data_IF_138382280229
#
_entry.id   IF_138382280229
#
_cell.length_a   1.000
_cell.length_b   1.000
_cell.length_c   1.000
_cell.angle_alpha   90.00
_cell.angle_beta   90.00
_cell.angle_gamma   90.00
#
_symmetry.space_group_name_H-M   'P 1'
#
loop_
_entity.id
_entity.type
_entity.pdbx_description
1 polymer ?
#
# COMPACT_ATOMS: atom_id res chain seq x y z
N UNK A 1 20.98 3.70 2.68
CA UNK A 1 21.29 5.18 1.64
C UNK A 1 19.98 4.98 0.98
N UNK A 2 19.97 6.30 0.51
CA UNK A 2 18.77 6.53 -0.06
C UNK A 2 19.02 6.46 -1.50
N UNK A 3 18.10 5.76 -2.33
CA UNK A 3 18.34 5.78 -4.07
C UNK A 3 18.11 7.21 -4.86
N UNK A 4 18.52 7.12 -5.75
CA UNK A 4 18.44 8.28 -6.58
C UNK A 4 17.03 8.53 -6.68
N UNK A 5 15.71 9.58 -6.76
CA UNK A 5 14.88 10.02 -6.76
C UNK A 5 14.45 9.31 -8.29
N UNK A 6 13.62 8.48 -9.07
CA UNK A 6 13.02 8.25 -10.12
C UNK A 6 11.61 8.49 -10.26
N UNK A 7 11.11 9.04 -11.64
CA UNK A 7 9.78 9.18 -12.12
C UNK A 7 9.27 7.53 -12.72
N UNK A 8 8.29 7.57 -12.64
CA UNK A 8 7.01 6.45 -13.63
C UNK A 8 5.83 7.09 -13.45
N UNK A 9 5.58 6.45 -15.29
CA UNK A 9 4.33 6.34 -15.59
C UNK A 9 3.52 5.33 -15.95
N UNK A 10 2.81 5.34 -14.79
CA UNK A 10 1.49 4.44 -15.35
C UNK A 10 1.07 4.17 -16.54
N UNK A 11 0.57 2.61 -16.47
CA UNK A 11 0.13 1.74 -17.21
C UNK A 11 -0.83 1.44 -17.57
N UNK A 12 -1.42 1.29 -16.16
CA UNK A 12 -2.85 1.01 -15.43
C UNK A 12 -3.86 1.36 -16.29
N UNK A 13 -4.13 2.63 -15.93
CA UNK A 13 -5.50 3.31 -16.34
C UNK A 13 -5.11 3.84 -18.17
N UNK A 14 -6.23 3.49 -18.64
CA UNK A 14 -6.15 4.09 -19.98
C UNK A 14 -5.98 5.72 -20.20
N UNK A 15 -6.79 6.06 -19.29
CA UNK A 15 -6.46 7.50 -19.47
C UNK A 15 -5.08 7.94 -18.95
N UNK A 16 -4.54 9.79 -19.45
CA UNK A 16 -3.37 9.69 -18.72
C UNK A 16 -3.59 10.45 -17.59
N UNK A 17 -1.98 10.07 -16.32
CA UNK A 17 -2.01 10.32 -15.17
C UNK A 17 -0.63 10.94 -15.12
N UNK A 18 -0.54 12.38 -14.46
CA UNK A 18 0.67 12.87 -14.03
C UNK A 18 1.77 11.70 -13.89
N UNK A 19 2.74 12.02 -13.97
CA UNK A 19 4.24 11.41 -13.62
C UNK A 19 4.57 10.99 -12.08
N UNK A 20 4.66 10.03 -11.96
CA UNK A 20 4.41 9.50 -10.44
C UNK A 20 6.31 9.80 -10.08
N UNK A 21 6.30 10.64 -8.71
CA UNK A 21 8.25 10.72 -8.64
C UNK A 21 8.06 9.77 -7.39
N UNK A 22 9.26 8.77 -7.40
CA UNK A 22 9.75 7.60 -6.67
C UNK A 22 11.06 7.96 -5.76
N UNK A 23 10.44 8.10 -4.40
CA UNK A 23 11.81 8.21 -3.63
C UNK A 23 11.88 7.15 -2.59
N UNK A 24 13.14 6.31 -2.23
CA UNK A 24 13.36 5.45 -1.21
C UNK A 24 14.33 6.32 -0.04
N UNK A 25 14.14 5.49 0.99
CA UNK A 25 14.77 6.47 2.27
C UNK A 25 14.60 4.65 3.05
N UNK A 26 15.87 4.72 4.06
CA UNK A 26 15.73 3.56 5.23
C UNK A 26 15.00 4.00 6.27
N UNK A 27 14.13 3.86 7.11
CA UNK A 27 12.91 3.53 8.24
C UNK A 27 13.90 4.52 9.56
N UNK A 28 15.37 4.56 9.09
CA UNK A 28 15.98 5.34 9.98
C UNK A 28 15.98 7.02 9.56
N UNK A 29 16.36 7.20 8.42
CA UNK A 29 16.17 8.54 7.10
C UNK A 29 14.80 8.98 7.23
N UNK A 30 13.38 8.15 7.36
CA UNK A 30 11.83 8.41 7.07
C UNK A 30 11.55 10.08 7.81
N UNK A 31 12.54 10.78 8.84
CA UNK A 31 12.04 12.03 9.41
C UNK A 31 11.99 13.15 7.91
N UNK A 32 12.94 12.93 7.18
CA UNK A 32 13.62 13.91 6.52
C UNK A 32 12.69 13.76 5.19
N UNK A 33 11.60 12.61 4.97
CA UNK A 33 10.94 12.13 3.49
C UNK A 33 9.68 12.48 3.49
N UNK A 34 8.75 11.99 4.87
CA UNK A 34 7.52 11.90 5.10
C UNK A 34 7.00 12.44 5.23
N UNK A 35 7.53 14.58 5.68
CA UNK A 35 6.92 15.32 5.72
C UNK A 35 6.44 15.75 4.34
N UNK A 36 7.83 15.71 3.14
CA UNK A 36 6.79 15.99 1.73
C UNK A 36 6.52 15.60 1.02
N UNK A 37 6.12 14.23 1.52
CA UNK A 37 5.19 12.80 1.21
C UNK A 37 4.03 13.50 1.52
N UNK A 38 3.82 13.63 3.28
CA UNK A 38 2.45 13.65 3.53
C UNK A 38 1.30 15.05 2.85
N UNK A 39 2.52 16.49 2.65
CA UNK A 39 2.22 17.33 1.95
C UNK A 39 2.11 17.39 0.55
N UNK A 40 2.20 15.85 -0.25
CA UNK A 40 1.12 15.64 -1.29
C UNK A 40 -0.20 14.45 -1.31
N UNK A 41 -0.52 14.11 0.08
CA UNK A 41 -1.45 13.45 0.25
C UNK A 41 -2.89 14.15 0.08
N UNK A 42 -3.82 13.73 -0.65
CA UNK A 42 -4.72 14.50 -1.28
C UNK A 42 -6.13 13.37 -0.77
N UNK A 43 -7.14 13.99 -0.20
CA UNK A 43 -8.50 13.60 0.20
C UNK A 43 -7.99 12.63 1.23
N UNK A 44 -6.99 12.62 2.21
CA UNK A 44 -6.94 11.74 3.80
C UNK A 44 -6.53 10.38 2.75
N UNK A 45 -6.33 10.03 1.74
CA UNK A 45 -6.25 8.89 1.32
C UNK A 45 -4.48 8.54 1.08
N UNK A 46 -3.82 7.42 1.02
CA UNK A 46 -2.42 6.85 0.78
C UNK A 46 -2.63 5.20 0.58
N UNK A 47 -2.53 5.32 -0.73
CA UNK A 47 -2.43 3.37 -1.06
C UNK A 47 -0.78 3.09 -0.27
N UNK A 48 -1.22 1.79 -0.54
CA UNK A 48 -0.03 0.90 0.53
C UNK A 48 0.34 -0.58 -0.21
N UNK A 49 1.72 -0.57 -0.34
CA UNK A 49 1.71 -1.82 -0.98
C UNK A 49 3.02 -2.25 0.19
N UNK A 50 3.23 -3.60 0.08
CA UNK A 50 5.09 -4.66 0.62
C UNK A 50 5.30 -5.44 -0.41
N UNK A 51 6.87 -5.22 0.04
CA UNK A 51 8.12 -6.35 -0.61
C UNK A 51 8.22 -7.02 -0.03
N UNK A 52 8.51 -8.04 0.29
CA UNK A 52 8.72 -9.33 1.21
C UNK A 52 9.75 -9.87 0.63
N UNK A 53 10.95 -9.74 1.79
CA UNK A 53 12.04 -10.66 1.38
C UNK A 53 12.64 -11.94 1.86
N UNK A 54 13.51 -12.69 1.90
CA UNK A 54 13.56 -13.81 2.21
C UNK A 54 12.91 -14.41 3.68
N UNK A 55 11.99 -15.86 3.29
CA UNK A 55 11.57 -16.37 4.51
C UNK A 55 9.94 -15.35 4.88
N UNK A 56 9.80 -14.74 3.71
CA UNK A 56 8.34 -13.97 3.38
C UNK A 56 8.12 -12.94 4.60
N UNK A 57 8.99 -12.32 4.80
CA UNK A 57 9.27 -11.15 5.65
C UNK A 57 9.26 -10.03 4.91
N UNK A 58 8.30 -8.79 5.63
CA UNK A 58 8.28 -7.80 4.85
C UNK A 58 9.77 -6.93 5.03
N UNK A 59 10.34 -6.85 3.94
CA UNK A 59 11.63 -6.11 3.37
C UNK A 59 11.34 -4.40 3.06
N UNK A 60 10.48 -4.01 2.48
CA UNK A 60 9.80 -2.68 2.18
C UNK A 60 8.29 -2.69 2.58
N UNK A 61 8.12 -1.17 2.83
CA UNK A 61 6.76 -0.81 2.80
C UNK A 61 6.87 0.59 1.91
N UNK A 62 5.95 0.18 1.30
CA UNK A 62 5.04 1.56 0.20
C UNK A 62 4.34 2.10 0.40
N UNK A 63 4.42 3.72 0.33
CA UNK A 63 3.42 4.54 0.61
C UNK A 63 3.21 5.33 -0.82
N UNK A 64 2.15 5.55 -1.01
CA UNK A 64 1.87 6.42 -2.59
C UNK A 64 0.37 6.98 -2.24
N UNK A 65 0.66 8.43 -2.81
CA UNK A 65 -0.10 9.30 -3.60
C UNK A 65 -0.19 9.99 -4.91
N UNK A 66 -1.19 10.22 -5.35
CA UNK A 66 -1.33 10.32 -6.27
C UNK A 66 0.15 10.93 -7.92
N UNK A 67 1.29 11.76 -6.86
CA UNK A 67 1.87 12.27 -7.74
C UNK A 67 2.95 11.60 -6.55
N UNK A 68 3.44 10.91 -5.86
CA UNK A 68 4.45 10.74 -5.05
C UNK A 68 4.46 9.32 -4.57
N UNK A 69 5.36 8.12 -4.92
CA UNK A 69 5.95 6.88 -3.93
C UNK A 69 6.89 7.49 -2.94
N UNK A 70 6.65 6.87 -1.85
CA UNK A 70 8.21 6.83 -0.95
C UNK A 70 7.63 5.30 -0.47
N UNK A 71 9.19 4.76 -0.84
CA UNK A 71 9.79 3.33 -0.72
C UNK A 71 10.55 3.25 0.78
N UNK A 72 9.92 2.57 1.75
CA UNK A 72 10.35 2.74 2.92
C UNK A 72 11.57 1.52 3.35
N UNK A 73 13.00 1.42 3.18
CA UNK A 73 13.39 0.09 3.50
C UNK A 73 13.37 -0.21 5.12
N UNK A 74 12.87 -1.39 4.97
CA UNK A 74 12.38 -1.99 6.68
C UNK A 74 13.51 -2.57 7.34
N UNK A 75 14.10 -1.90 8.31
CA UNK A 75 15.34 -3.33 9.08
C UNK A 75 14.72 -3.48 10.59
N UNK A 76 14.59 -4.92 10.91
CA UNK A 76 14.33 -5.52 12.59
C UNK A 76 15.06 -4.55 13.39
N UNK A 77 16.38 -3.91 13.13
CA UNK A 77 17.19 -3.12 14.33
C UNK A 77 16.84 -1.78 14.34
N UNK A 78 15.59 -1.19 13.66
CA UNK A 78 15.53 0.30 13.68
C UNK A 78 14.88 0.46 14.78
N UNK A 79 15.91 1.37 15.88
CA UNK A 79 14.80 1.81 16.88
C UNK A 79 13.85 2.78 16.53
N UNK A 80 14.07 3.85 15.67
CA UNK A 80 13.28 5.03 15.19
C UNK A 80 12.03 4.95 14.26
N UNK A 81 11.10 3.76 14.92
CA UNK A 81 9.61 3.60 14.72
C UNK A 81 8.74 4.62 14.47
N UNK A 82 8.66 5.93 15.87
CA UNK A 82 8.00 6.48 16.24
C UNK A 82 7.40 7.36 15.18
N UNK A 83 7.48 7.81 13.93
CA UNK A 83 7.38 8.40 13.36
C UNK A 83 6.21 7.91 12.13
N UNK A 84 6.96 7.06 11.54
CA UNK A 84 6.04 5.88 11.26
C UNK A 84 4.94 5.13 11.66
N UNK A 85 4.95 4.72 13.23
CA UNK A 85 3.77 4.50 13.85
C UNK A 85 2.96 5.49 14.10
N UNK A 86 3.14 6.77 14.16
CA UNK A 86 2.42 7.81 13.98
C UNK A 86 1.08 7.79 13.14
N UNK A 87 1.98 8.29 12.00
CA UNK A 87 1.20 8.05 10.40
C UNK A 87 0.58 6.23 10.23
N UNK A 88 1.03 5.38 10.61
CA UNK A 88 0.48 4.21 10.46
C UNK A 88 -1.41 4.18 11.21
N UNK A 89 -1.23 5.24 12.28
CA UNK A 89 -2.16 5.03 13.62
C UNK A 89 -2.52 6.42 13.30
N UNK A 90 -2.72 7.15 12.31
CA UNK A 90 -3.54 8.24 11.77
C UNK A 90 -4.68 7.92 11.20
N UNK A 91 -5.92 7.70 12.47
CA UNK A 91 -7.26 7.40 11.46
C UNK A 91 -7.64 8.28 10.95
N UNK A 92 -7.46 9.45 10.55
CA UNK A 92 -7.93 10.51 9.60
C UNK A 92 -7.16 9.86 7.88
N UNK A 93 -6.36 9.37 8.30
CA UNK A 93 -6.03 8.96 7.00
C UNK A 93 -6.46 7.31 6.77
N UNK A 94 -6.79 7.45 5.16
CA UNK A 94 -7.23 5.88 5.04
C UNK A 94 -6.48 5.14 4.19
N UNK A 95 -5.93 4.23 4.71
CA UNK A 95 -5.07 2.82 4.13
C UNK A 95 -5.35 2.24 3.20
N UNK A 96 -6.00 2.53 1.57
CA UNK A 96 -5.93 1.33 0.78
C UNK A 96 -4.51 0.03 0.76
N UNK A 97 -4.76 -1.19 0.64
CA UNK A 97 -4.21 -2.14 0.13
C UNK A 97 -4.71 -2.91 -0.98
N UNK A 98 -4.36 -3.41 -1.56
CA UNK A 98 -5.07 -4.89 -2.14
C UNK A 98 -5.51 -6.10 -1.82
N UNK A 99 -4.02 -5.89 -1.02
CA UNK A 99 -4.11 -7.29 0.11
C UNK A 99 -4.30 -6.58 2.07
N UNK A 100 -4.59 -5.44 2.31
CA UNK A 100 -4.59 -5.16 3.65
C UNK A 100 -4.67 -5.48 4.58
N UNK A 101 -4.84 -7.04 4.88
CA UNK A 101 -4.63 -7.83 6.28
C UNK A 101 -3.29 -8.86 6.12
N UNK A 102 -3.00 -8.94 4.63
CA UNK A 102 -2.13 -9.66 5.03
C UNK A 102 -0.32 -8.46 5.10
N UNK A 103 -0.94 -7.31 4.55
CA UNK A 103 0.39 -5.99 4.89
C UNK A 103 0.03 -5.57 6.45
N UNK A 104 -1.06 -5.62 7.20
CA UNK A 104 -1.53 -5.06 8.12
C UNK A 104 -0.68 -6.64 9.36
N UNK A 105 -0.76 -7.38 9.01
CA UNK A 105 -0.41 -8.76 9.17
C UNK A 105 1.31 -8.40 9.76
N UNK A 106 1.64 -8.71 8.44
CA UNK A 106 2.87 -8.87 8.17
C UNK A 106 3.60 -7.20 9.12
N UNK A 107 3.36 -6.46 9.18
CA UNK A 107 3.41 -5.17 9.95
C UNK A 107 3.34 -4.84 11.17
N UNK A 108 2.76 -6.44 11.78
CA UNK A 108 2.50 -6.75 13.43
C UNK A 108 3.29 -7.79 13.64
N UNK A 109 3.46 -8.78 12.94
CA UNK A 109 4.56 -9.68 13.25
C UNK A 109 5.95 -9.51 12.61
N UNK A 110 6.57 -8.97 11.77
CA UNK A 110 7.87 -8.26 11.29
C UNK A 110 8.11 -7.35 12.52
N UNK A 111 7.39 -6.02 12.65
CA UNK A 111 7.88 -4.92 12.94
C UNK A 111 7.30 -4.25 14.04
N UNK A 112 6.12 -5.04 14.88
CA UNK A 112 5.15 -4.65 16.10
C UNK A 112 4.56 -3.34 15.60
N UNK A 113 4.24 -3.07 14.41
CA UNK A 113 4.01 -2.17 14.00
C UNK A 113 2.29 -1.95 14.00
N UNK A 114 1.11 -1.34 14.42
CA UNK A 114 0.03 -0.95 14.30
C UNK A 114 -0.09 -0.28 12.70
N UNK A 115 -1.65 -0.69 12.60
CA UNK A 115 -1.89 0.27 11.66
C UNK A 115 -4.15 0.33 11.66
N UNK A 116 -4.12 1.72 11.52
CA UNK A 116 -5.60 1.92 11.44
C UNK A 116 -6.37 2.63 10.60
N UNK A 117 -7.41 2.83 10.24
CA UNK A 117 -8.32 2.74 9.11
C UNK A 117 -7.89 2.13 7.52
N UNK A 118 -7.01 0.68 7.94
CA UNK A 118 -6.39 0.51 6.44
C UNK A 118 -8.06 -0.43 5.98
N UNK A 119 -8.26 0.08 4.48
CA UNK A 119 -8.81 -0.88 3.69
C UNK A 119 -8.34 -2.00 2.63
N UNK A 120 -8.83 -2.60 2.57
CA UNK A 120 -8.51 -3.79 1.61
C UNK A 120 -9.69 -4.01 0.96
N UNK A 121 -9.01 -3.66 -0.46
CA UNK A 121 -9.58 -3.05 -1.79
C UNK A 121 -10.35 -4.32 -2.53
N UNK A 122 -9.57 -5.61 -2.39
CA UNK A 122 -9.82 -6.97 -2.53
C UNK A 122 -11.18 -7.51 -2.02
N UNK A 123 -11.38 -6.94 -0.62
CA UNK A 123 -13.18 -6.70 0.07
C UNK A 123 -13.98 -6.16 -1.41
N UNK A 124 -13.50 -4.93 -1.80
CA UNK A 124 -15.00 -4.55 -2.86
C UNK A 124 -14.91 -5.68 -3.67
N UNK A 125 -14.50 -6.55 -4.41
CA UNK A 125 -14.92 -7.38 -5.88
C UNK A 125 -15.86 -8.43 -4.44
N UNK A 126 -16.50 -9.32 -5.61
CA UNK A 126 -17.02 -10.22 -5.53
C UNK A 126 -16.60 -11.56 -5.88
N UNK A 127 -15.69 -11.45 -7.05
CA UNK A 127 -15.06 -12.20 -7.45
C UNK A 127 -13.94 -12.99 -6.75
N UNK A 128 -13.57 -13.91 -6.65
CA UNK A 128 -12.50 -14.60 -6.16
C UNK A 128 -11.27 -14.10 -5.68
N UNK A 129 -10.68 -13.75 -4.68
CA UNK A 129 -9.66 -12.64 -4.04
C UNK A 129 -8.43 -12.64 -5.07
N UNK A 130 -8.04 -13.93 -4.97
CA UNK A 130 -6.73 -14.58 -5.86
C UNK A 130 -7.06 -14.20 -7.52
N UNK A 131 -8.24 -13.39 -8.11
CA UNK A 131 -8.55 -13.93 -9.50
C UNK A 131 -8.02 -12.08 -10.23
N UNK A 132 -7.53 -12.08 -11.14
CA UNK A 132 -7.55 -10.97 -11.87
C UNK A 132 -8.42 -9.75 -11.87
N UNK A 133 -10.10 -10.84 -12.17
CA UNK A 133 -11.31 -10.18 -12.08
C UNK A 133 -11.58 -9.42 -10.41
N UNK A 134 -11.04 -9.90 -9.69
CA UNK A 134 -11.09 -9.11 -8.09
C UNK A 134 -10.32 -7.66 -8.63
N UNK A 135 -9.12 -7.46 -8.64
CA UNK A 135 -8.13 -6.60 -9.32
C UNK A 135 -8.83 -5.26 -10.24
N UNK A 136 -9.28 -6.51 -11.32
CA UNK A 136 -9.84 -5.64 -12.35
C UNK A 136 -11.23 -4.51 -11.81
N UNK A 137 -11.97 -5.33 -10.87
CA UNK A 137 -13.52 -4.86 -10.27
C UNK A 137 -12.60 -4.05 -9.27
N UNK A 138 -11.65 -3.69 -8.41
CA UNK A 138 -11.25 -3.15 -7.49
C UNK A 138 -10.52 -1.66 -8.10
N UNK A 139 -10.36 -1.59 -8.96
CA UNK A 139 -9.52 -0.62 -9.71
C UNK A 139 -10.82 0.13 -10.92
N UNK A 140 -11.81 -0.15 -10.93
CA UNK A 140 -12.93 0.60 -11.73
C UNK A 140 -13.74 -0.48 -13.01
N UNK A 141 -13.19 -1.65 -13.13
CA UNK A 141 -13.31 -2.20 -14.50
C UNK A 141 -13.06 -1.79 -15.62
N UNK A 142 -12.96 -3.04 -16.54
CA UNK A 142 -12.59 -3.51 -18.25
C UNK A 142 -12.50 -2.20 -18.96
N UNK A 143 -13.71 -1.67 -18.74
CA UNK A 143 -13.41 -0.15 -19.71
C UNK A 143 -12.34 1.13 -19.58
N UNK A 144 -11.95 0.78 -17.74
CA UNK A 144 -10.86 2.06 -17.61
C UNK A 144 -9.83 1.41 -18.05
N UNK A 145 -9.50 0.35 -17.57
CA UNK A 145 -8.08 -0.42 -17.19
C UNK A 145 -7.37 -0.96 -18.74
N UNK A 146 -5.99 -0.94 -18.57
CA UNK A 146 -4.99 -2.22 -19.47
C UNK A 146 -5.34 -3.15 -18.84
N UNK A 147 -5.74 -4.55 -19.34
CA UNK A 147 -6.30 -5.62 -18.45
C UNK A 147 -4.40 -6.36 -18.63
N UNK A 148 -3.78 -6.23 -19.27
CA UNK A 148 -2.14 -6.40 -19.66
C UNK A 148 -1.49 -5.66 -18.55
N UNK A 149 -1.67 -4.71 -18.61
CA UNK A 149 -0.89 -3.77 -17.59
C UNK A 149 -1.27 -4.36 -16.13
N UNK A 150 -2.69 -4.67 -15.72
CA UNK A 150 -2.90 -4.85 -14.71
C UNK A 150 -2.34 -6.46 -14.50
N UNK A 151 -2.75 -7.21 -15.61
CA UNK A 151 -2.07 -8.77 -15.40
C UNK A 151 -0.84 -9.11 -15.08
N UNK A 152 0.22 -8.04 -15.23
CA UNK A 152 1.55 -7.96 -15.43
C UNK A 152 2.47 -6.90 -13.96
N UNK A 153 1.03 -6.15 -13.16
CA UNK A 153 1.42 -5.86 -11.65
C UNK A 153 1.02 -6.65 -10.73
N UNK A 154 0.12 -7.05 -11.19
CA UNK A 154 -0.59 -8.45 -9.57
C UNK A 154 -0.21 -9.70 -9.92
N UNK A 155 0.10 -10.21 -11.08
CA UNK A 155 0.07 -11.44 -11.17
C UNK A 155 1.27 -12.19 -10.71
N UNK A 156 2.67 -11.26 -9.87
CA UNK A 156 3.74 -11.63 -9.88
C UNK A 156 4.40 -11.99 -8.42
N UNK A 157 2.88 -12.06 -7.92
CA UNK A 157 3.45 -12.56 -6.44
C UNK A 157 4.26 -13.81 -5.76
N UNK A 158 4.46 -14.94 -7.08
CA UNK A 158 4.80 -15.90 -6.83
C UNK A 158 6.50 -16.33 -7.94
N UNK A 159 6.76 -15.06 -8.57
CA UNK A 159 8.03 -15.13 -9.26
C UNK A 159 8.77 -14.06 -8.08
N UNK A 160 10.16 -14.95 -7.91
CA UNK A 160 11.28 -13.90 -7.09
C UNK A 160 11.43 -12.41 -7.24
N UNK A 161 11.44 -11.90 -5.86
CA UNK A 161 11.57 -10.31 -6.07
C UNK A 161 10.57 -9.81 -7.09
N UNK A 162 9.18 -8.78 -6.59
CA UNK A 162 8.64 -7.69 -6.76
C UNK A 162 9.62 -6.84 -6.82
N UNK A 163 9.55 -6.58 -8.48
CA UNK A 163 10.65 -5.29 -8.60
C UNK A 163 10.00 -3.91 -8.19
N UNK A 164 10.36 -3.03 -7.50
CA UNK A 164 10.17 -1.39 -6.83
C UNK A 164 9.52 -1.03 -7.31
N UNK A 165 9.32 -1.12 -8.76
CA UNK A 165 8.88 -0.13 -10.35
C UNK A 165 7.55 -0.38 -9.74
N UNK A 166 7.21 -2.32 -9.81
CA UNK A 166 5.63 -2.69 -9.89
C UNK A 166 4.92 -2.17 -8.40
N UNK A 167 5.42 -2.69 -7.16
CA UNK A 167 5.26 -2.63 -6.34
C UNK A 167 4.64 -0.86 -5.94
N UNK A 168 5.48 -0.23 -6.43
CA UNK A 168 5.57 1.80 -6.27
C UNK A 168 4.02 2.12 -7.19
N UNK A 169 3.67 1.21 -8.54
CA UNK A 169 2.69 0.84 -9.20
C UNK A 169 1.20 0.35 -8.64
N UNK A 170 1.59 -0.81 -7.59
CA UNK A 170 1.02 -1.63 -6.70
C UNK A 170 0.28 -0.18 -6.12
N UNK A 171 1.04 0.22 -5.17
CA UNK A 171 0.53 1.36 -4.09
C UNK A 171 0.13 2.62 -4.62
N UNK A 172 0.06 2.98 -5.80
CA UNK A 172 -0.58 3.89 -6.42
C UNK A 172 -1.73 3.20 -6.74
N UNK A 173 -1.93 2.53 -7.33
CA UNK A 173 -3.05 2.00 -8.20
C UNK A 173 -4.41 1.48 -6.78
N UNK A 174 -3.64 1.59 -5.47
CA UNK A 174 -4.60 1.57 -4.34
C UNK A 174 -5.07 2.73 -3.87
N UNK A 175 -4.33 3.42 -4.27
CA UNK A 175 -4.34 4.88 -3.79
C UNK A 175 -5.65 5.79 -4.66
N UNK A 176 -4.98 5.33 -5.74
CA UNK A 176 -6.26 5.81 -7.44
C UNK A 176 -7.73 4.82 -7.20
N UNK A 177 -7.55 3.50 -6.91
CA UNK A 177 -9.35 3.28 -6.77
C UNK A 177 -9.71 3.78 -5.92
N UNK A 178 -9.49 4.24 -4.53
CA UNK A 178 -10.24 5.26 -3.78
C UNK A 178 -10.93 6.84 -4.28
N UNK A 179 -10.54 6.98 -5.68
CA UNK A 179 -10.88 8.32 -5.71
C UNK A 179 -11.78 7.83 -7.63
N UNK A 180 -11.53 6.57 -7.73
CA UNK A 180 -12.55 6.10 -8.52
C UNK A 180 -14.08 6.27 -8.48
N UNK A 181 -14.97 6.77 -9.71
CA UNK A 181 -16.23 7.13 -9.18
C UNK A 181 -17.12 5.88 -8.73
N UNK A 182 -17.12 4.31 -9.38
CA UNK A 182 -17.37 3.61 -9.17
C UNK A 182 -16.96 3.07 -8.41
N UNK A 183 -15.96 2.92 -8.00
CA UNK A 183 -15.38 2.46 -6.60
C UNK A 183 -15.17 2.42 -5.25
N UNK A 184 -15.31 4.38 -5.18
CA UNK A 184 -14.64 5.03 -3.98
C UNK A 184 -16.05 4.38 -3.27
N UNK A 185 -17.56 4.84 -3.72
CA UNK A 185 -18.51 4.39 -2.56
C UNK A 185 -18.66 2.91 -1.93
N UNK A 186 -18.00 2.13 -3.21
CA UNK A 186 -17.44 0.78 -2.55
C UNK A 186 -16.38 0.90 -1.04
N UNK A 187 -15.57 0.99 -1.57
CA UNK A 187 -14.24 1.35 -0.46
C UNK A 187 -14.86 1.93 0.88
N UNK A 188 -15.63 2.97 0.87
CA UNK A 188 -16.08 3.72 2.47
C UNK A 188 -16.80 2.24 2.94
N UNK A 189 -18.11 1.78 2.42
CA UNK A 189 -18.42 0.69 3.05
C UNK A 189 -17.39 -0.91 3.25
N UNK A 190 -15.98 -0.66 2.60
CA UNK A 190 -15.83 -1.85 3.25
C UNK A 190 -15.19 -1.71 4.79
N UNK A 191 -14.89 -2.88 5.64
CA UNK A 191 -14.40 -3.07 7.12
C UNK A 191 -13.31 -2.45 6.96
N UNK A 192 -12.96 -1.48 8.19
CA UNK A 192 -11.60 -0.97 8.50
C UNK A 192 -11.08 -1.80 9.25
N UNK A 193 -9.71 -2.19 8.58
CA UNK A 193 -8.59 -2.95 9.19
C UNK A 193 -7.96 -1.68 10.27
N UNK A 194 -8.30 -2.78 11.62
CA UNK A 194 -7.15 -2.04 13.09
C UNK A 194 -6.60 -2.93 13.82
N UNK A 195 -6.00 -3.10 13.44
CA UNK A 195 -4.48 -3.97 14.28
C UNK A 195 -4.06 -3.52 16.19
N UNK A 196 -5.03 -2.43 16.61
CA UNK A 196 -4.76 -2.18 18.01
C UNK A 196 -5.18 -2.78 18.82
N UNK A 197 -6.03 -3.42 18.16
CA UNK A 197 -6.38 -4.85 19.19
C UNK A 197 -6.08 -5.66 19.52
N UNK A 198 -4.74 -6.30 18.54
CA UNK A 198 -4.34 -7.80 18.60
C UNK A 198 -3.89 -8.15 19.71
N UNK A 199 -3.09 -7.04 20.42
CA UNK A 199 -2.22 -7.42 21.78
C UNK A 199 -3.40 -8.06 22.91
N UNK A 200 -4.53 -7.27 22.55
CA UNK A 200 -5.30 -7.30 23.92
C UNK A 200 -6.09 -8.65 23.79
N UNK A 201 -5.71 -9.89 22.68
CA UNK A 201 -6.37 -11.42 22.98
C UNK A 201 -5.42 -12.21 22.96
N UNK A 202 -3.81 -12.02 23.18
CA UNK A 202 -3.21 -12.54 23.70
C UNK A 202 -2.67 -12.63 25.34
N UNK A 203 -3.49 -11.42 25.90
CA UNK A 203 -3.46 -11.30 27.54
C UNK A 203 -4.52 -12.62 28.54
N UNK A 204 -5.37 -12.98 27.76
CA UNK A 204 -6.56 -13.91 28.16
C UNK A 204 -6.19 -15.21 28.16
N UNK A 205 -5.04 -15.65 27.13
CA UNK A 205 -4.57 -17.35 27.41
C UNK A 205 -3.23 -17.49 28.22
N UNK A 206 -3.19 -16.85 29.34
CA UNK A 206 -1.99 -17.34 30.20
C UNK A 206 -2.93 -17.15 31.84
#
# INVERSE_FOLDING_TARGET
MASTPFTIKQNIFLHEHREILVESCDLGAIKSFLPTFLASVEDNIVGLASINGPKKRMSRLILSTMTRVLIINMSSTQKNKGILRKFLLNAAIIKSAFEADKLAAALHLDFQLHITNAKDLLSVSESDRDSLDAFMGALGGETTLSKQAVLNIFQHEERATVEPTAAALQAWAACRACTVPSVAPRVKNVFAICTRSIDRQVRYFI
#
